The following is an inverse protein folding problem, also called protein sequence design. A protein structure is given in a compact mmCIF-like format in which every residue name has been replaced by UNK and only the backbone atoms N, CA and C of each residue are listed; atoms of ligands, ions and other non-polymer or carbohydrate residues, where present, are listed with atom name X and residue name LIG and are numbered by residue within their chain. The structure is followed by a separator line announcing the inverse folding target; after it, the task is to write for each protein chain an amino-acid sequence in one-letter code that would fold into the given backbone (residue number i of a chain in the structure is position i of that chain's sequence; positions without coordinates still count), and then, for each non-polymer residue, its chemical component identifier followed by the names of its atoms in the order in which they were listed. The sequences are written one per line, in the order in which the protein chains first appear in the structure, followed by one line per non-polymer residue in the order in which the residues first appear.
data_IF_035036519037
#
_entry.id   IF_035036519037
#
_cell.length_a   1.000
_cell.length_b   1.000
_cell.length_c   1.000
_cell.angle_alpha   90.00
_cell.angle_beta   90.00
_cell.angle_gamma   90.00
#
_symmetry.space_group_name_H-M   'P 1'
#
loop_
_entity.id
_entity.type
_entity.pdbx_description
1 polymer ?
#
# COMPACT_ATOMS: atom_id res chain seq x y z
N UNK A 1 -12.66 -16.77 3.29
CA UNK A 1 -13.76 -16.75 4.17
C UNK A 1 -15.35 -17.50 3.46
N UNK A 2 -15.95 -18.64 3.87
CA UNK A 2 -16.99 -18.90 3.32
C UNK A 2 -18.37 -18.68 4.18
N UNK A 3 -19.75 -18.47 3.27
CA UNK A 3 -20.72 -18.12 3.96
C UNK A 3 -21.28 -16.47 4.10
N UNK A 4 -22.66 -16.35 4.14
CA UNK A 4 -23.36 -15.04 4.22
C UNK A 4 -22.63 -13.95 4.51
N UNK A 5 -22.09 -13.91 5.71
CA UNK A 5 -21.25 -12.85 6.23
C UNK A 5 -20.14 -12.54 5.44
N UNK A 6 -19.31 -13.55 4.85
CA UNK A 6 -18.40 -12.97 4.35
C UNK A 6 -18.79 -12.50 3.20
N UNK A 7 -19.87 -12.99 2.06
CA UNK A 7 -20.49 -12.31 0.78
C UNK A 7 -21.10 -11.06 1.17
N UNK A 8 -21.29 -10.63 2.33
CA UNK A 8 -21.68 -9.29 2.72
C UNK A 8 -20.49 -8.29 2.73
N UNK A 9 -19.33 -8.72 3.54
CA UNK A 9 -18.03 -8.09 3.63
C UNK A 9 -17.22 -7.73 2.15
N UNK A 10 -17.69 -8.45 1.14
CA UNK A 10 -17.06 -8.93 -0.41
C UNK A 10 -17.79 -7.74 -1.09
N UNK A 11 -19.05 -8.01 -0.92
CA UNK A 11 -20.02 -6.91 -1.38
C UNK A 11 -19.97 -6.13 -0.79
N UNK A 12 -19.55 -5.30 0.46
CA UNK A 12 -19.70 -4.10 0.84
C UNK A 12 -17.96 -3.42 0.48
N UNK A 13 -16.91 -4.20 0.62
CA UNK A 13 -15.81 -3.82 0.03
C UNK A 13 -15.75 -3.27 -1.63
N UNK A 14 -16.74 -4.18 -2.33
CA UNK A 14 -16.53 -3.88 -3.92
C UNK A 14 -17.54 -2.94 -4.10
N UNK A 15 -18.63 -2.52 -3.60
CA UNK A 15 -19.44 -1.70 -3.54
C UNK A 15 -19.01 -0.15 -3.31
N UNK A 16 -17.92 0.13 -1.94
CA UNK A 16 -17.90 1.19 -1.79
C UNK A 16 -16.50 1.62 -2.32
N UNK A 17 -15.50 0.75 -3.12
CA UNK A 17 -14.42 1.21 -3.58
C UNK A 17 -15.16 1.83 -5.19
N UNK A 18 -15.71 1.12 -5.30
CA UNK A 18 -16.34 1.43 -6.46
C UNK A 18 -17.41 2.81 -6.79
N UNK A 19 -18.42 3.21 -5.45
CA UNK A 19 -19.10 4.11 -6.00
C UNK A 19 -19.22 5.01 -4.53
N UNK A 20 -18.52 4.64 -3.27
CA UNK A 20 -18.33 5.34 -2.06
C UNK A 20 -19.92 5.16 -1.32
N UNK A 21 -19.29 5.00 0.08
CA UNK A 21 -20.83 4.81 0.81
C UNK A 21 -21.95 5.07 0.48
N UNK A 22 -22.10 6.75 0.46
CA UNK A 22 -23.08 6.80 0.08
C UNK A 22 -24.23 5.97 -0.75
N UNK A 23 -23.60 6.27 -2.32
CA UNK A 23 -24.24 5.74 -3.48
C UNK A 23 -23.93 4.04 -2.98
N UNK A 24 -23.38 3.19 -2.83
CA UNK A 24 -23.30 1.46 -2.09
C UNK A 24 -24.62 1.47 -1.09
N UNK A 25 -25.89 1.68 -1.51
CA UNK A 25 -27.21 1.03 -0.80
C UNK A 25 -27.53 -0.06 -0.40
N UNK A 26 -28.18 0.12 0.50
CA UNK A 26 -28.67 -1.32 1.01
C UNK A 26 -29.15 -2.68 -0.15
N UNK A 27 -29.90 -2.26 -1.02
CA UNK A 27 -30.11 -2.96 -1.95
C UNK A 27 -29.42 -3.64 -2.86
N UNK A 28 -29.00 -2.70 -3.39
CA UNK A 28 -27.37 -2.96 -4.60
C UNK A 28 -26.78 -4.17 -3.49
N UNK A 29 -26.55 -3.84 -2.13
CA UNK A 29 -25.43 -4.43 -1.00
C UNK A 29 -25.99 -5.89 -0.91
N UNK A 30 -27.27 -6.04 -0.82
CA UNK A 30 -27.98 -7.52 -0.39
C UNK A 30 -28.14 -8.50 -2.30
N UNK A 31 -28.08 -7.71 -3.13
CA UNK A 31 -28.47 -8.16 -4.41
C UNK A 31 -27.14 -8.21 -4.91
N UNK A 32 -25.93 -7.60 -4.60
CA UNK A 32 -24.15 -8.52 -4.54
C UNK A 32 -24.29 -9.40 -3.99
N UNK A 33 -24.29 -9.33 -3.19
CA UNK A 33 -23.69 -10.31 -2.11
C UNK A 33 -25.23 -11.97 -1.74
N UNK A 34 -25.84 -11.66 -2.74
CA UNK A 34 -27.04 -12.84 -2.81
C UNK A 34 -27.00 -13.11 -0.97
N UNK A 35 -27.17 -12.24 -0.30
CA UNK A 35 -27.88 -12.59 1.00
C UNK A 35 -29.08 -11.50 1.27
N UNK A 36 -29.93 -12.16 2.05
CA UNK A 36 -31.43 -11.89 2.37
C UNK A 36 -30.80 -10.95 2.98
N UNK A 37 -32.28 -9.77 3.64
CA UNK A 37 -32.60 -8.66 4.67
C UNK A 37 -32.39 -9.18 5.87
N UNK A 38 -32.69 -10.49 6.53
CA UNK A 38 -32.76 -10.98 7.65
C UNK A 38 -30.87 -11.51 7.84
N UNK A 39 -30.33 -11.77 6.99
CA UNK A 39 -28.91 -12.25 7.01
C UNK A 39 -28.01 -11.33 7.29
N UNK A 40 -28.37 -9.75 6.72
CA UNK A 40 -27.56 -8.93 6.80
C UNK A 40 -28.14 -8.70 8.58
N UNK A 41 -29.15 -8.38 8.99
CA UNK A 41 -29.48 -8.29 10.59
C UNK A 41 -28.55 -9.29 11.88
N UNK A 42 -28.62 -10.44 10.84
CA UNK A 42 -28.18 -11.33 11.70
C UNK A 42 -26.81 -11.70 11.96
N UNK A 43 -26.32 -11.19 11.49
CA UNK A 43 -24.29 -10.91 10.90
C UNK A 43 -24.12 -9.45 11.51
N UNK A 44 -24.86 -8.26 11.28
CA UNK A 44 -24.53 -7.05 11.45
C UNK A 44 -25.89 -6.12 12.40
N UNK A 45 -26.03 -6.48 13.04
CA UNK A 45 -27.77 -6.73 14.27
C UNK A 45 -27.47 -4.30 13.88
N UNK A 46 -26.51 -3.66 14.00
CA UNK A 46 -27.02 -1.91 13.18
C UNK A 46 -26.48 -2.04 11.87
N UNK A 47 -27.38 -2.96 11.01
CA UNK A 47 -27.01 -3.01 10.13
C UNK A 47 -26.14 -2.57 8.98
N UNK A 48 -26.72 -1.59 7.65
CA UNK A 48 -25.34 -1.31 6.58
C UNK A 48 -24.22 -0.53 7.38
N UNK A 49 -23.95 0.19 8.13
CA UNK A 49 -23.29 0.95 8.49
C UNK A 49 -21.83 0.34 9.57
N UNK A 50 -22.69 -0.66 10.37
CA UNK A 50 -21.72 -1.94 11.27
C UNK A 50 -21.12 -2.80 9.67
N UNK A 51 -21.65 -3.02 8.89
CA UNK A 51 -21.11 -3.88 7.70
C UNK A 51 -20.19 -3.38 7.12
N UNK A 52 -20.42 -1.68 6.45
CA UNK A 52 -19.26 -1.00 5.83
C UNK A 52 -18.16 -1.20 6.98
N UNK A 53 -18.62 -0.55 8.15
CA UNK A 53 -17.33 0.06 9.28
C UNK A 53 -16.37 -1.63 9.21
N UNK A 54 -16.65 -2.93 9.76
CA UNK A 54 -16.28 -3.83 9.41
C UNK A 54 -15.47 -4.29 8.36
N UNK A 55 -16.39 -3.83 7.04
CA UNK A 55 -16.00 -3.90 5.64
C UNK A 55 -14.30 -3.17 5.41
N UNK A 56 -14.54 -1.73 6.10
CA UNK A 56 -13.26 -1.19 5.76
C UNK A 56 -12.09 -1.81 6.91
N UNK A 57 -12.47 -1.68 7.79
CA UNK A 57 -11.82 -2.22 9.03
C UNK A 57 -10.58 -3.85 7.95
N UNK A 58 -11.53 -4.70 7.29
CA UNK A 58 -11.10 -5.53 7.13
C UNK A 58 -10.56 -5.53 5.60
N UNK A 59 -10.68 -4.82 4.95
CA UNK A 59 -9.68 -4.23 3.69
C UNK A 59 -8.38 -3.24 4.10
N UNK A 60 -8.67 -2.44 5.14
CA UNK A 60 -7.20 -1.79 5.68
C UNK A 60 -6.40 -3.42 6.02
N UNK A 61 -6.62 -3.94 6.92
CA UNK A 61 -5.72 -4.85 7.23
C UNK A 61 -5.16 -6.42 6.12
N UNK A 62 -6.13 -6.10 5.04
CA UNK A 62 -5.48 -6.75 4.02
C UNK A 62 -4.62 -5.83 3.12
N UNK A 63 -4.30 -4.73 3.17
CA UNK A 63 -3.47 -3.74 2.42
C UNK A 63 -2.31 -3.99 3.58
N UNK A 64 -2.44 -3.51 4.93
CA UNK A 64 -1.90 -3.70 5.84
C UNK A 64 -0.55 -5.27 5.66
N UNK A 65 -1.30 -6.82 5.69
CA UNK A 65 -0.93 -7.73 5.13
C UNK A 65 0.43 -7.78 3.75
N UNK A 66 -0.51 -6.92 3.06
CA UNK A 66 0.90 -6.72 1.65
C UNK A 66 1.61 -5.80 2.23
N UNK A 67 1.51 -4.81 2.83
CA UNK A 67 2.54 -3.71 2.65
C UNK A 67 3.75 -4.18 3.84
N UNK A 68 3.59 -5.24 4.97
CA UNK A 68 4.35 -6.03 5.42
C UNK A 68 5.22 -7.24 5.06
N UNK A 69 4.33 -7.70 4.20
CA UNK A 69 5.03 -9.19 2.89
C UNK A 69 6.09 -8.53 2.32
N UNK A 70 5.44 -7.19 1.59
CA UNK A 70 6.61 -6.50 0.34
C UNK A 70 7.84 -5.93 1.27
N UNK A 71 7.57 -5.25 2.51
CA UNK A 71 8.56 -4.74 3.34
C UNK A 71 9.55 -5.55 3.99
N UNK A 72 9.21 -6.81 4.41
CA UNK A 72 9.82 -7.94 4.54
C UNK A 72 10.82 -8.93 3.79
N UNK A 73 10.40 -8.64 2.28
CA UNK A 73 10.67 -9.67 1.43
C UNK A 73 11.82 -9.06 0.37
N UNK A 74 11.81 -7.63 0.08
CA UNK A 74 12.14 -6.78 -1.28
C UNK A 74 12.83 -5.56 -0.25
N UNK A 75 13.58 -4.75 -1.25
CA UNK A 75 14.18 -3.76 -1.32
C UNK A 75 12.69 -2.69 -1.79
N UNK A 76 13.48 -1.23 -0.91
CA UNK A 76 12.34 -0.20 -0.69
C UNK A 76 11.52 0.41 -2.64
N UNK A 77 12.70 -0.02 -3.54
CA UNK A 77 12.79 0.64 -4.61
C UNK A 77 11.58 -0.59 -5.87
N UNK A 78 11.35 -1.71 -5.09
CA UNK A 78 10.64 -2.88 -5.07
C UNK A 78 9.14 -2.83 -4.31
N UNK A 79 8.67 -2.09 -3.63
CA UNK A 79 7.39 -1.84 -2.81
C UNK A 79 7.00 -0.90 -3.90
N UNK A 80 7.67 0.12 -3.93
CA UNK A 80 6.46 0.72 -5.05
C UNK A 80 6.32 0.40 -6.30
N UNK A 81 7.24 -0.28 -6.96
CA UNK A 81 6.52 -0.76 -8.14
C UNK A 81 5.56 -1.83 -7.94
N UNK A 82 5.81 -2.76 -6.88
CA UNK A 82 4.88 -4.04 -6.64
C UNK A 82 3.37 -3.26 -6.21
N UNK A 83 3.13 -2.26 -5.12
CA UNK A 83 2.06 -1.65 -4.99
C UNK A 83 1.55 -1.06 -6.08
N UNK A 84 2.00 -0.19 -7.08
CA UNK A 84 1.55 0.29 -8.01
C UNK A 84 1.34 -0.64 -9.39
N UNK A 85 1.74 -1.52 -9.94
CA UNK A 85 1.67 -2.73 -10.58
C UNK A 85 0.22 -3.17 -9.88
N UNK A 86 0.21 -3.82 -9.00
CA UNK A 86 -1.06 -3.98 -8.08
C UNK A 86 -2.62 -2.78 -8.49
N UNK A 87 -2.37 -1.96 -8.47
CA UNK A 87 -3.00 -1.01 -8.78
C UNK A 87 -3.50 -0.55 -10.60
N UNK A 88 -2.43 -0.52 -11.10
CA UNK A 88 -2.44 -0.86 -12.79
C UNK A 88 -3.53 -1.90 -12.95
N UNK A 89 -2.76 -3.09 -12.47
CA UNK A 89 -3.90 -4.17 -12.92
C UNK A 89 -5.45 -4.06 -12.50
N UNK A 90 -5.64 -3.37 -11.03
CA UNK A 90 -6.79 -3.49 -10.60
C UNK A 90 -7.68 -2.71 -11.86
N UNK A 91 -6.91 -1.26 -12.03
CA UNK A 91 -8.09 -0.52 -12.35
C UNK A 91 -8.23 -0.49 -13.79
N UNK A 92 -7.10 -1.25 -14.68
CA UNK A 92 -7.96 -1.72 -15.84
C UNK A 92 -8.62 -3.13 -15.99
N UNK A 93 -8.21 -4.24 -15.01
CA UNK A 93 -9.40 -5.44 -14.95
C UNK A 93 -11.05 -4.78 -14.50
N UNK A 94 -10.77 -3.37 -14.14
CA UNK A 94 -12.17 -2.59 -13.33
C UNK A 94 -12.92 -1.76 -14.49
N UNK A 95 -12.12 -1.67 -15.78
CA UNK A 95 -12.56 -0.79 -16.60
C UNK A 95 -12.23 0.70 -15.80
N UNK A 96 -11.30 0.79 -15.02
CA UNK A 96 -11.02 2.16 -14.32
C UNK A 96 -12.33 2.63 -13.56
N UNK A 97 -13.02 1.54 -12.99
CA UNK A 97 -14.21 1.97 -11.95
C UNK A 97 -13.92 1.91 -10.43
N UNK A 98 -12.69 0.94 -10.08
CA UNK A 98 -12.20 0.54 -8.92
C UNK A 98 -11.27 1.72 -8.48
N UNK A 99 -11.41 2.27 -7.10
CA UNK A 99 -10.82 2.56 -6.05
C UNK A 99 -10.07 2.25 -4.78
N UNK A 100 -9.71 2.84 -4.00
CA UNK A 100 -9.87 2.82 -2.47
C UNK A 100 -10.93 2.76 -2.03
N UNK A 101 -11.60 1.63 -1.18
CA UNK A 101 -12.34 1.63 -0.41
C UNK A 101 -12.42 2.00 0.76
N UNK A 102 -10.87 2.45 1.54
CA UNK A 102 -10.19 2.89 2.58
C UNK A 102 -10.74 4.72 2.28
N UNK A 103 -10.57 4.94 1.00
CA UNK A 103 -11.01 6.72 0.57
C UNK A 103 -12.34 6.83 0.58
N UNK A 104 -13.05 6.01 -0.06
CA UNK A 104 -14.50 5.82 -0.32
C UNK A 104 -15.03 6.33 1.42
N UNK A 105 -14.89 5.19 1.98
CA UNK A 105 -15.46 5.24 3.81
C UNK A 105 -15.11 6.69 4.14
N UNK A 106 -13.31 7.28 4.15
CA UNK A 106 -13.08 8.31 4.51
C UNK A 106 -13.92 9.53 4.41
N UNK A 107 -14.29 9.58 2.90
CA UNK A 107 -15.32 10.26 2.58
C UNK A 107 -16.84 10.37 3.30
N UNK A 108 -17.35 9.42 3.80
CA UNK A 108 -18.41 9.40 4.58
C UNK A 108 -18.92 10.34 5.98
N UNK A 109 -19.15 11.50 5.77
CA UNK A 109 -18.99 12.39 6.44
C UNK A 109 -19.90 12.19 7.34
N UNK A 110 -21.44 11.70 7.42
CA UNK A 110 -22.24 11.12 7.96
C UNK A 110 -22.24 9.79 8.85
N UNK A 111 -21.19 8.98 8.55
CA UNK A 111 -20.91 7.69 9.05
C UNK A 111 -19.99 7.87 9.58
N UNK A 112 -19.41 8.34 11.23
CA UNK A 112 -18.47 8.19 11.87
C UNK A 112 -17.47 7.13 12.32
N UNK A 113 -18.20 6.03 12.44
CA UNK A 113 -17.76 4.87 12.49
C UNK A 113 -17.01 4.20 11.37
N UNK A 114 -17.70 4.53 10.73
CA UNK A 114 -17.10 4.34 9.02
C UNK A 114 -15.53 5.28 8.71
N UNK A 115 -15.90 6.10 8.96
CA UNK A 115 -14.77 7.61 8.83
C UNK A 115 -13.17 6.65 10.15
N UNK A 116 -13.80 6.63 10.67
CA UNK A 116 -13.24 6.08 12.15
C UNK A 116 -12.30 4.80 11.69
N UNK A 117 -12.65 4.04 10.91
CA UNK A 117 -12.12 3.02 10.75
C UNK A 117 -11.70 3.29 9.21
N UNK A 118 -11.58 4.04 8.62
CA UNK A 118 -10.64 4.45 7.44
C UNK A 118 -9.83 5.39 8.13
N UNK A 119 -9.78 5.90 9.23
CA UNK A 119 -8.52 6.83 9.93
C UNK A 119 -7.63 5.65 10.30
N UNK A 120 -8.01 4.75 11.17
CA UNK A 120 -7.40 3.87 11.69
C UNK A 120 -6.11 2.83 10.83
N UNK A 121 -7.31 2.67 9.57
CA UNK A 121 -6.22 2.08 7.97
C UNK A 121 -5.55 3.10 8.04
N UNK A 122 -5.47 4.06 7.22
CA UNK A 122 -4.43 4.98 7.19
C UNK A 122 -3.21 4.87 8.33
N UNK A 123 -3.54 5.36 9.41
CA UNK A 123 -3.14 5.21 10.14
C UNK A 123 -1.83 4.28 10.73
N UNK A 124 -2.37 2.75 10.28
CA UNK A 124 -1.87 1.69 10.32
C UNK A 124 -0.47 1.70 9.16
N UNK A 125 -1.18 2.32 8.29
CA UNK A 125 -0.50 1.77 6.69
C UNK A 125 0.88 2.86 6.59
N UNK A 126 0.69 3.92 7.34
CA UNK A 126 1.55 5.03 7.37
C UNK A 126 2.57 4.54 8.46
N UNK A 127 2.50 3.91 9.29
CA UNK A 127 2.84 3.03 10.57
C UNK A 127 4.18 2.11 9.98
N UNK A 128 3.52 0.86 9.17
CA UNK A 128 4.22 0.58 8.55
C UNK A 128 4.73 0.16 7.66
N UNK A 129 4.58 1.72 6.99
CA UNK A 129 5.22 1.48 5.94
C UNK A 129 6.45 2.55 6.20
N UNK A 130 6.71 3.26 7.25
CA UNK A 130 7.31 4.04 8.01
C UNK A 130 8.80 3.54 8.51
N UNK A 131 7.66 2.14 9.23
CA UNK A 131 8.75 1.42 9.81
C UNK A 131 9.74 0.49 8.75
N UNK A 132 9.18 0.10 7.98
CA UNK A 132 9.95 0.13 6.52
C UNK A 132 10.70 0.53 5.68
N UNK A 133 10.74 2.14 5.73
CA UNK A 133 11.57 3.03 5.33
C UNK A 133 12.68 3.08 6.41
N UNK A 134 12.21 2.97 7.70
CA UNK A 134 13.26 3.37 8.61
C UNK A 134 14.40 1.83 8.60
N UNK A 135 13.81 0.75 8.73
CA UNK A 135 14.60 -0.02 8.02
C UNK A 135 15.62 -0.31 7.11
N UNK A 136 15.36 0.31 6.17
CA UNK A 136 15.82 0.30 4.82
C UNK A 136 17.19 1.70 5.13
N UNK A 137 17.08 2.59 6.25
CA UNK A 137 18.56 3.16 5.93
C UNK A 137 17.73 4.70 6.39
N UNK A 138 16.11 5.20 6.10
CA UNK A 138 15.48 6.23 6.37
C UNK A 138 15.49 6.68 7.45
N UNK A 139 16.43 7.62 7.68
CA UNK A 139 15.85 8.71 9.16
C UNK A 139 14.54 8.24 9.62
N UNK A 140 14.09 7.99 10.97
CA UNK A 140 12.86 8.32 11.45
C UNK A 140 11.65 8.67 11.24
N UNK A 141 12.29 10.28 11.50
CA UNK A 141 11.26 11.30 11.24
C UNK A 141 10.62 11.73 9.63
N UNK A 142 12.23 11.48 8.30
CA UNK A 142 11.84 11.76 7.17
C UNK A 142 11.03 10.07 6.60
N UNK A 143 11.19 8.93 7.41
CA UNK A 143 10.22 7.95 6.64
C UNK A 143 8.88 7.63 7.00
N UNK A 144 9.00 8.82 8.41
CA UNK A 144 7.54 8.22 8.61
C UNK A 144 6.77 9.52 7.84
N UNK A 145 7.43 10.62 7.59
CA UNK A 145 6.75 11.28 6.47
C UNK A 145 6.66 11.30 4.94
N UNK A 146 7.66 10.79 4.93
CA UNK A 146 7.47 9.86 3.44
C UNK A 146 6.49 8.65 2.96
N UNK A 147 6.31 8.11 4.23
CA UNK A 147 5.14 6.86 4.07
C UNK A 147 3.53 7.28 3.55
N UNK A 148 3.90 8.97 4.83
CA UNK A 148 2.52 9.24 4.26
C UNK A 148 2.51 10.19 3.05
N UNK A 149 3.83 10.52 2.77
CA UNK A 149 3.45 11.36 1.40
C UNK A 149 3.12 10.62 -0.04
N UNK A 150 4.15 9.16 0.41
CA UNK A 150 3.49 7.45 -0.70
C UNK A 150 2.08 7.33 -0.91
N UNK A 151 1.65 7.36 0.55
CA UNK A 151 -0.16 6.88 0.46
C UNK A 151 -0.72 8.14 -0.55
N UNK A 152 -0.30 9.58 0.23
CA UNK A 152 -0.91 10.32 -0.37
C UNK A 152 -1.03 10.58 -1.43
N UNK A 153 0.32 10.59 -2.26
CA UNK A 153 0.51 10.53 -3.95
C UNK A 153 -0.25 9.22 -4.69
N UNK A 154 -0.05 7.90 -3.98
CA UNK A 154 -1.01 7.06 -4.57
C UNK A 154 -2.53 6.95 -4.89
N UNK A 155 -3.25 7.42 -3.53
CA UNK A 155 -4.60 7.30 -3.76
C UNK A 155 -4.37 8.50 -4.45
N UNK A 156 -3.94 10.12 -4.46
CA UNK A 156 -4.40 10.98 -5.58
C UNK A 156 -4.15 10.53 -7.33
N UNK A 157 -3.05 9.53 -7.35
CA UNK A 157 -2.67 9.23 -8.79
C UNK A 157 -4.14 7.95 -8.86
N UNK A 158 -4.50 7.01 -7.84
CA UNK A 158 -5.80 6.63 -8.35
C UNK A 158 -6.91 7.12 -8.51
N UNK A 159 -7.55 8.34 -8.00
CA UNK A 159 -8.47 9.35 -8.29
C UNK A 159 -8.48 9.93 -9.91
N UNK A 160 -7.25 10.14 -10.08
CA UNK A 160 -7.24 10.87 -11.25
C UNK A 160 -7.33 9.56 -11.92
N UNK A 161 -6.15 8.84 -12.28
CA UNK A 161 -6.45 7.65 -13.04
C UNK A 161 -7.65 6.88 -13.33
N UNK A 162 -8.82 7.10 -12.44
CA UNK A 162 -10.57 6.60 -12.46
C UNK A 162 -10.78 8.03 -13.44
N UNK A 163 -10.86 8.99 -13.07
CA UNK A 163 -11.02 10.52 -14.03
C UNK A 163 -10.91 10.61 -15.59
N UNK A 164 -9.62 10.07 -15.57
CA UNK A 164 -8.97 10.46 -17.28
C UNK A 164 -9.11 8.67 -17.84
N UNK A 165 -9.45 7.86 -17.03
CA UNK A 165 -9.22 6.38 -17.47
C UNK A 165 -8.46 5.75 -18.41
N UNK A 166 -7.14 6.21 -17.37
CA UNK A 166 -5.50 5.76 -17.99
C UNK A 166 -5.04 5.53 -16.56
N UNK A 167 -3.96 4.92 -16.73
CA UNK A 167 -2.80 4.64 -15.97
C UNK A 167 -1.88 5.22 -15.49
N UNK A 168 -1.73 6.52 -16.52
CA UNK A 168 -0.35 7.63 -16.50
C UNK A 168 0.08 8.37 -15.30
N UNK A 169 -1.80 8.75 -14.39
CA UNK A 169 -1.05 9.03 -13.46
C UNK A 169 -0.23 8.38 -11.98
N UNK A 170 -0.41 6.89 -12.18
CA UNK A 170 0.19 6.40 -11.50
C UNK A 170 1.72 6.11 -11.83
N UNK A 171 1.96 6.03 -13.24
CA UNK A 171 3.27 6.15 -13.68
C UNK A 171 3.86 6.63 -13.83
N UNK A 172 3.50 8.68 -13.39
CA UNK A 172 4.31 9.72 -13.34
C UNK A 172 4.39 9.54 -11.42
N UNK A 173 3.15 8.92 -10.43
CA UNK A 173 3.53 8.74 -9.16
C UNK A 173 4.76 8.04 -8.73
N UNK A 174 4.81 6.75 -9.73
CA UNK A 174 6.13 6.17 -9.79
C UNK A 174 7.49 6.74 -9.69
N UNK A 175 7.16 7.64 -10.92
CA UNK A 175 8.77 7.96 -11.76
C UNK A 175 9.29 8.92 -10.20
N UNK A 176 8.26 10.00 -9.55
CA UNK A 176 8.60 10.84 -9.10
C UNK A 176 8.86 10.48 -7.40
N UNK A 177 7.88 9.09 -6.70
CA UNK A 177 8.34 8.10 -5.66
C UNK A 177 9.57 7.67 -6.00
N UNK A 178 10.43 6.87 -6.91
CA UNK A 178 11.39 6.66 -6.92
C UNK A 178 12.70 7.64 -6.81
N UNK A 179 12.15 8.65 -7.41
CA UNK A 179 12.89 9.73 -7.55
C UNK A 179 13.72 10.51 -6.03
N UNK A 180 12.63 10.43 -5.18
CA UNK A 180 12.69 10.79 -3.84
C UNK A 180 12.95 9.45 -2.64
N UNK A 181 12.48 8.47 -3.22
CA UNK A 181 13.04 7.64 -2.48
C UNK A 181 14.86 7.21 -2.63
N UNK A 182 15.12 7.30 -4.06
CA UNK A 182 16.66 7.39 -3.78
C UNK A 182 17.18 8.77 -2.85
N UNK A 183 17.03 9.78 -3.08
CA UNK A 183 17.37 10.97 -2.36
C UNK A 183 17.38 10.66 -1.03
N UNK A 184 16.28 9.81 -0.04
CA UNK A 184 16.37 9.66 1.05
C UNK A 184 17.10 8.06 1.65
N UNK A 185 17.27 7.38 0.36
CA UNK A 185 18.35 6.35 0.78
C UNK A 185 19.19 6.17 1.25
N UNK A 186 20.38 5.67 1.73
CA UNK A 186 21.83 6.15 1.96
C UNK A 186 22.53 5.65 1.03
N UNK A 187 23.55 6.36 0.53
CA UNK A 187 24.69 6.35 -0.43
C UNK A 187 25.05 4.64 -0.50
N UNK A 188 24.57 3.92 -1.27
CA UNK A 188 25.54 2.32 -1.25
C UNK A 188 27.10 2.82 -0.23
N UNK A 189 27.72 1.91 0.91
CA UNK A 189 28.59 1.82 1.03
C UNK A 189 29.65 1.30 0.06
N UNK A 190 30.69 2.61 0.05
CA UNK A 190 31.64 2.61 -0.38
C UNK A 190 32.52 0.95 -0.45
N UNK A 191 32.46 0.21 -1.12
CA UNK A 191 32.90 -0.97 -0.48
C UNK A 191 34.21 -1.28 0.23
N UNK A 192 34.51 -1.68 1.34
CA UNK A 192 35.79 -1.86 2.22
C UNK A 192 36.56 -3.00 0.72
N UNK A 193 36.97 -2.29 0.18
CA UNK A 193 38.41 -2.77 -0.95
C UNK A 193 39.65 -2.31 -0.94
N UNK A 194 40.14 -1.57 -0.41
CA UNK A 194 41.52 -1.54 -0.36
C UNK A 194 42.05 -2.76 0.42
N UNK A 195 42.81 -3.60 -1.10
CA UNK A 195 43.45 -4.82 -0.77
C UNK A 195 44.65 -4.15 -0.14
N UNK A 196 45.66 -4.10 0.28
CA UNK A 196 46.64 -4.07 0.77
C UNK A 196 47.54 -4.90 0.26
N UNK A 197 48.62 -4.05 -0.55
CA UNK A 197 49.73 -4.27 -1.21
C UNK A 197 50.60 -4.67 0.12
N UNK A 198 51.27 -5.93 0.52
CA UNK A 198 51.63 -6.21 1.37
C UNK A 198 52.35 -7.66 1.01
N UNK A 199 53.90 -7.69 -0.01
CA UNK A 199 54.04 -8.71 -0.20
C UNK A 199 55.88 -8.45 -0.43
N UNK A 200 56.73 -8.22 0.59
CA UNK A 200 57.92 -8.27 0.70
C UNK A 200 59.03 -8.33 -0.70
N UNK A 201 60.41 -7.96 -0.39
CA UNK A 201 61.41 -8.00 -0.96
C UNK A 201 61.95 -9.16 -0.92
N UNK A 202 62.37 -9.43 -2.79
CA UNK A 202 62.86 -10.89 -2.96
C UNK A 202 64.47 -10.43 -2.47
N UNK A 203 65.46 -10.71 -1.68
CA UNK A 203 66.88 -10.96 -1.44
C UNK A 203 67.76 -11.58 -2.97
N UNK A 204 68.35 -10.76 -3.85
CA UNK A 204 69.52 -11.28 -4.36
C UNK A 204 71.23 -11.33 -3.38
N UNK A 205 71.30 -12.08 -3.34
CA UNK A 205 72.87 -11.99 -2.52
C UNK A 205 73.46 -13.18 -3.70
N UNK A 206 74.66 -12.48 -3.64
CA UNK A 206 75.71 -13.52 -4.07
C UNK A 206 76.04 -13.51 -5.48
N UNK A 207 76.91 -13.11 -6.49
CA UNK A 207 78.51 -13.04 -6.47
C UNK A 207 79.30 -13.00 -7.67
N UNK A 208 80.70 -12.49 -7.28
CA UNK A 208 81.52 -12.65 -8.67
C UNK A 208 81.94 -12.09 -10.18
N UNK A 209 82.51 -11.10 -10.65
CA UNK A 209 84.21 -11.61 -10.15
C UNK A 209 84.64 -11.89 -11.61
N UNK A 210 84.65 -11.29 -12.85
CA UNK A 210 86.30 -10.85 -13.98
C UNK A 210 85.08 -10.71 -15.40
#
# INVERSE_FOLDING_TARGET
MTGPRARLIESAIELVRVQGVHAAGLTALLDRSKASRNSLYQHFPSGKSELVATATTIAGARLTTVIEKITASRSPDRWLESLIGWWVTTLQASAYRAGCPIVGAALAESEPDIQAAAGAAFADWHDKLGAGFAAAGIPDAEAKSFASFVISAMEGAIVQSRAVKSTQPLTDAQKHLSVLLDHYLPAPAEGDGAVATSGEPRAEQHSGGQ
#
